data_IF_202598423355
#
_entry.id   IF_202598423355
#
_cell.length_a   1.000
_cell.length_b   1.000
_cell.length_c   1.000
_cell.angle_alpha   90.00
_cell.angle_beta   90.00
_cell.angle_gamma   90.00
#
_symmetry.space_group_name_H-M   'P 1'
#
loop_
_entity.id
_entity.type
_entity.pdbx_description
1 polymer ?
#
# COMPACT_ATOMS: atom_id res chain seq x y z
N UNK A 1 1.61 -25.99 4.02
CA UNK A 1 2.44 -26.73 3.99
C UNK A 1 3.52 -24.97 4.69
N UNK A 2 4.13 -25.82 5.75
CA UNK A 2 4.72 -24.60 6.52
C UNK A 2 5.67 -23.76 5.35
N UNK A 3 5.52 -22.59 4.93
CA UNK A 3 6.32 -21.98 4.12
C UNK A 3 7.46 -22.15 5.22
N UNK A 4 9.24 -22.66 4.33
CA UNK A 4 9.94 -22.96 4.93
C UNK A 4 11.09 -21.82 5.44
N UNK A 5 10.45 -20.91 6.18
CA UNK A 5 10.73 -19.04 6.36
C UNK A 5 12.42 -19.38 7.09
N UNK A 6 13.06 -20.32 7.31
CA UNK A 6 14.08 -20.73 6.91
C UNK A 6 15.20 -21.50 6.68
N UNK A 7 15.89 -21.78 5.04
CA UNK A 7 17.26 -21.51 4.65
C UNK A 7 17.95 -20.53 4.79
N UNK A 8 17.60 -19.39 5.67
CA UNK A 8 18.51 -18.14 5.29
C UNK A 8 19.32 -18.50 7.03
N UNK A 9 19.04 -19.23 8.07
CA UNK A 9 20.39 -18.91 9.04
C UNK A 9 20.48 -20.39 9.24
N UNK A 10 20.49 -21.44 8.11
CA UNK A 10 21.34 -22.61 8.38
C UNK A 10 20.65 -23.95 9.33
N UNK A 11 19.22 -22.98 9.35
CA UNK A 11 18.48 -24.79 10.47
C UNK A 11 17.26 -24.61 9.84
N UNK A 12 16.61 -25.84 10.32
CA UNK A 12 15.23 -25.87 9.52
C UNK A 12 14.22 -26.09 10.86
N UNK A 13 13.73 -24.87 11.05
CA UNK A 13 12.68 -24.53 12.09
C UNK A 13 11.30 -24.00 11.54
N UNK A 14 10.67 -24.76 12.16
CA UNK A 14 9.11 -25.10 11.63
C UNK A 14 8.22 -23.63 12.36
N UNK A 15 7.38 -22.50 11.33
CA UNK A 15 6.96 -21.39 12.00
C UNK A 15 5.48 -21.80 11.78
N UNK A 16 4.92 -22.37 12.91
CA UNK A 16 3.45 -22.89 12.22
C UNK A 16 2.10 -21.45 11.75
N UNK A 17 2.53 -20.25 12.73
CA UNK A 17 1.69 -19.28 12.37
C UNK A 17 1.62 -18.70 10.66
N UNK A 18 2.83 -19.33 10.48
CA UNK A 18 2.77 -18.55 8.70
C UNK A 18 1.77 -19.81 7.84
N UNK A 19 1.53 -20.80 8.44
CA UNK A 19 0.37 -21.36 7.82
C UNK A 19 -0.57 -21.32 7.81
N UNK A 20 -1.46 -20.36 8.93
CA UNK A 20 -2.57 -19.60 9.34
C UNK A 20 -3.09 -19.13 8.17
N UNK A 21 -3.94 -19.34 7.59
CA UNK A 21 -4.91 -18.32 6.83
C UNK A 21 -5.13 -16.87 6.82
N UNK A 22 -5.13 -16.69 8.06
CA UNK A 22 -5.30 -15.10 8.48
C UNK A 22 -3.52 -14.91 8.58
N UNK A 23 -2.55 -15.21 8.55
CA UNK A 23 -0.95 -14.28 8.44
C UNK A 23 -1.54 -13.91 6.71
N UNK A 24 -1.55 -15.01 5.76
CA UNK A 24 -1.50 -14.06 4.56
C UNK A 24 -2.91 -13.27 4.14
N UNK A 25 -4.26 -13.60 4.89
CA UNK A 25 -5.08 -12.41 4.86
C UNK A 25 -5.07 -11.20 5.21
N UNK A 26 -4.19 -10.89 6.28
CA UNK A 26 -3.69 -9.73 6.87
C UNK A 26 -2.38 -9.39 6.20
N UNK A 27 -1.84 -9.95 4.78
CA UNK A 27 -1.14 -9.52 4.25
C UNK A 27 0.64 -9.83 4.24
N UNK A 28 0.46 -11.04 5.21
CA UNK A 28 2.26 -11.60 5.17
C UNK A 28 2.40 -12.07 4.02
N UNK A 29 3.43 -12.33 3.52
CA UNK A 29 3.79 -13.21 2.68
C UNK A 29 3.63 -12.48 1.20
N UNK A 30 3.45 -10.91 0.87
CA UNK A 30 3.41 -10.18 0.27
C UNK A 30 2.47 -9.87 -0.40
N UNK A 31 1.19 -10.15 0.94
CA UNK A 31 -0.06 -10.35 0.42
C UNK A 31 -1.27 -9.40 0.84
N UNK A 32 -0.11 -7.75 0.89
CA UNK A 32 -0.49 -6.70 1.00
C UNK A 32 -1.26 -6.25 -0.56
N UNK A 33 -2.61 -5.78 -0.18
CA UNK A 33 -3.34 -5.78 -1.76
C UNK A 33 -3.39 -3.89 -1.63
N UNK A 34 -2.58 -3.27 -0.49
CA UNK A 34 -2.40 -1.71 -0.31
C UNK A 34 -1.01 -1.44 0.19
N UNK A 35 0.25 -1.14 -0.90
CA UNK A 35 1.22 -1.21 -0.60
C UNK A 35 1.66 0.36 -0.60
N UNK A 36 2.14 1.05 0.41
CA UNK A 36 2.43 2.71 0.50
C UNK A 36 3.50 2.42 1.43
N UNK A 37 4.27 3.89 1.29
CA UNK A 37 5.34 4.86 1.49
C UNK A 37 5.23 6.10 1.76
N UNK A 38 5.86 6.98 2.56
CA UNK A 38 5.90 8.02 2.68
C UNK A 38 7.11 8.48 2.09
N UNK A 39 7.42 8.81 1.10
CA UNK A 39 8.38 9.87 0.57
C UNK A 39 8.97 10.72 0.74
N UNK A 40 8.73 11.52 1.94
CA UNK A 40 9.19 12.93 2.64
C UNK A 40 8.85 13.90 2.67
N UNK A 41 9.19 15.28 2.69
CA UNK A 41 8.82 16.53 2.43
C UNK A 41 9.50 17.46 1.26
N UNK A 42 10.43 16.95 0.71
CA UNK A 42 11.39 17.28 -0.15
C UNK A 42 10.48 18.13 -1.70
N UNK A 43 9.66 19.01 -1.94
CA UNK A 43 9.15 19.29 -2.60
C UNK A 43 9.62 19.56 -3.85
N UNK A 44 11.08 19.50 -4.12
CA UNK A 44 11.73 19.03 -5.81
C UNK A 44 12.84 18.13 -5.37
N UNK A 45 12.08 17.19 -4.62
CA UNK A 45 12.50 15.75 -4.17
C UNK A 45 12.25 14.71 -5.59
N UNK A 46 12.54 13.99 -5.83
CA UNK A 46 12.18 12.69 -6.74
C UNK A 46 10.73 12.08 -6.16
N UNK A 47 10.33 11.90 -7.78
CA UNK A 47 9.14 10.76 -7.16
C UNK A 47 9.26 9.74 -7.31
N UNK A 48 8.72 8.40 -6.56
CA UNK A 48 9.08 7.32 -6.26
C UNK A 48 7.99 6.62 -6.59
N UNK A 49 7.99 5.01 -7.22
CA UNK A 49 6.85 4.53 -7.11
C UNK A 49 7.69 2.71 -7.36
N UNK A 50 6.71 1.76 -6.95
CA UNK A 50 7.28 0.70 -7.04
C UNK A 50 5.27 -0.06 -7.87
N UNK A 51 5.96 -1.03 -8.80
CA UNK A 51 4.46 -1.92 -8.72
C UNK A 51 3.74 -2.34 -8.21
N UNK A 52 2.64 -2.78 -7.89
CA UNK A 52 1.70 -3.43 -6.45
C UNK A 52 2.47 -4.62 -5.80
N UNK A 53 2.08 -4.78 -4.91
CA UNK A 53 2.50 -6.25 -4.14
C UNK A 53 1.70 -7.29 -4.61
N UNK A 54 0.71 -6.86 -4.82
CA UNK A 54 -0.20 -8.18 -5.32
C UNK A 54 -0.60 -8.13 -6.88
N UNK A 55 -1.07 -8.93 -7.82
CA UNK A 55 -1.53 -9.17 -8.87
C UNK A 55 -2.73 -8.14 -8.23
N UNK A 56 -3.55 -8.02 -8.30
CA UNK A 56 -5.12 -7.62 -7.76
C UNK A 56 -4.72 -6.59 -6.57
N UNK A 57 -3.40 -5.69 -6.54
CA UNK A 57 -3.35 -4.72 -5.36
C UNK A 57 -2.93 -3.04 -6.02
N UNK A 58 -2.73 -2.30 -5.42
CA UNK A 58 -1.90 -1.09 -5.71
C UNK A 58 -1.00 -0.88 -4.30
N UNK A 59 0.18 0.05 -5.65
CA UNK A 59 0.93 0.86 -5.02
C UNK A 59 0.38 1.94 -5.15
N UNK A 60 0.94 2.89 -3.76
CA UNK A 60 0.25 4.36 -3.29
C UNK A 60 1.54 4.99 -2.40
N UNK A 61 2.10 5.76 -3.38
CA UNK A 61 3.37 6.25 -2.36
C UNK A 61 2.89 7.96 -2.66
N UNK A 62 3.34 8.58 -1.33
CA UNK A 62 3.07 9.60 -1.50
C UNK A 62 4.22 10.75 -0.34
N UNK A 63 4.25 12.11 -0.89
CA UNK A 63 4.51 12.97 -0.09
C UNK A 63 4.09 14.24 0.11
N UNK A 64 4.43 14.73 0.92
CA UNK A 64 3.44 16.04 1.84
C UNK A 64 4.26 17.37 1.46
N UNK A 65 3.80 18.71 1.25
CA UNK A 65 4.35 19.53 1.00
C UNK A 65 3.37 20.40 1.41
N UNK A 66 3.88 21.91 1.38
CA UNK A 66 3.35 22.97 2.06
C UNK A 66 1.89 23.12 1.81
N UNK A 67 1.31 23.21 0.66
CA UNK A 67 0.22 23.36 -0.35
C UNK A 67 -0.48 22.23 -0.45
N UNK A 68 0.12 21.23 -0.50
CA UNK A 68 -0.21 20.03 -1.67
C UNK A 68 0.11 18.87 -0.71
N UNK A 69 -0.66 17.50 -0.88
CA UNK A 69 -0.22 16.36 -1.22
C UNK A 69 0.13 16.35 -2.63
N UNK A 70 1.27 14.79 -2.86
CA UNK A 70 1.06 14.30 -4.07
C UNK A 70 1.44 13.08 -4.15
N UNK A 71 0.46 12.65 -4.52
CA UNK A 71 0.46 10.45 -4.72
C UNK A 71 1.09 10.47 -6.20
N UNK A 72 1.76 8.90 -5.93
CA UNK A 72 1.77 7.99 -7.50
C UNK A 72 1.52 6.94 -6.61
N UNK A 73 0.64 6.60 -7.64
CA UNK A 73 -0.25 5.28 -7.70
C UNK A 73 0.14 4.63 -8.70
N UNK A 74 -0.17 2.55 -8.49
CA UNK A 74 0.30 1.82 -9.72
C UNK A 74 -0.98 1.29 -9.42
N UNK A 75 -1.01 -0.02 -10.23
CA UNK A 75 -1.87 -0.91 -10.40
C UNK A 75 -1.41 -1.81 -11.65
N UNK A 76 -1.73 -2.87 -11.52
CA UNK A 76 -1.84 -3.89 -12.76
C UNK A 76 -3.14 -3.73 -13.65
N UNK A 77 -2.98 -3.31 -15.17
CA UNK A 77 -4.15 -3.42 -16.00
C UNK A 77 -4.73 -5.00 -15.78
N UNK A 78 -5.59 -4.85 -15.37
CA UNK A 78 -6.79 -6.09 -14.37
C UNK A 78 -7.86 -5.67 -15.06
N UNK A 79 -9.02 -6.72 -13.77
CA UNK A 79 -10.75 -6.61 -13.77
C UNK A 79 -10.90 -5.61 -11.89
N UNK A 80 -9.65 -6.60 -11.54
CA UNK A 80 -9.60 -6.21 -9.89
C UNK A 80 -9.15 -4.79 -9.79
N UNK A 81 -8.69 -4.16 -10.19
CA UNK A 81 -7.63 -2.92 -9.83
C UNK A 81 -8.17 -1.89 -11.08
N UNK A 82 -8.29 -0.37 -10.47
CA UNK A 82 -8.81 0.62 -11.37
C UNK A 82 -7.92 1.80 -10.72
N UNK A 83 -6.93 2.36 -11.07
CA UNK A 83 -6.27 3.56 -10.86
C UNK A 83 -6.46 4.92 -10.64
N UNK A 84 -7.71 5.26 -11.73
CA UNK A 84 -8.49 6.47 -11.87
C UNK A 84 -9.76 6.17 -10.98
N UNK A 85 -10.39 5.30 -10.79
CA UNK A 85 -11.00 5.18 -9.52
C UNK A 85 -10.67 5.41 -8.49
N UNK A 86 -9.52 4.83 -8.35
CA UNK A 86 -8.77 4.61 -6.84
C UNK A 86 -7.90 6.19 -6.83
N UNK A 87 -7.58 7.08 -7.77
CA UNK A 87 -7.54 8.21 -7.69
C UNK A 87 -8.48 9.03 -7.11
N UNK A 88 -9.85 8.98 -7.74
CA UNK A 88 -11.10 10.15 -7.80
C UNK A 88 -11.67 9.65 -6.18
N UNK A 89 -11.31 8.18 -5.58
CA UNK A 89 -11.82 7.78 -4.24
C UNK A 89 -10.79 9.00 -3.06
N UNK A 90 -9.63 8.48 -3.51
CA UNK A 90 -8.78 8.70 -2.73
C UNK A 90 -9.20 10.81 -2.77
N UNK A 91 -9.03 11.09 -3.73
CA UNK A 91 -9.93 13.02 -3.26
C UNK A 91 -10.89 13.19 -3.03
N UNK A 92 -11.79 12.26 -3.23
CA UNK A 92 -12.89 12.47 -2.28
C UNK A 92 -12.55 12.29 -0.90
N UNK A 93 -12.14 11.62 -0.56
CA UNK A 93 -11.88 11.12 0.58
C UNK A 93 -11.36 12.12 1.68
N UNK A 94 -10.08 12.89 0.87
CA UNK A 94 -10.06 13.92 1.59
C UNK A 94 -10.39 14.99 1.55
N UNK A 95 -10.85 15.50 0.43
CA UNK A 95 -11.91 16.86 0.77
C UNK A 95 -12.67 16.23 1.59
N UNK A 96 -13.93 15.20 1.80
CA UNK A 96 -14.53 15.01 2.66
C UNK A 96 -13.91 14.93 3.73
N UNK A 97 -12.93 14.50 4.50
CA UNK A 97 -12.09 14.72 6.16
C UNK A 97 -11.70 16.07 6.19
N UNK A 98 -10.77 16.77 5.24
CA UNK A 98 -11.07 18.39 4.99
C UNK A 98 -12.24 19.12 5.89
N UNK A 99 -13.17 18.63 4.97
CA UNK A 99 -14.49 19.60 5.14
C UNK A 99 -14.88 18.94 6.31
N UNK A 100 -15.09 18.19 7.07
CA UNK A 100 -15.58 17.15 8.18
C UNK A 100 -14.76 17.92 9.42
N UNK A 101 -13.50 18.23 9.16
CA UNK A 101 -12.68 19.29 10.24
C UNK A 101 -13.01 20.74 10.15
N UNK A 102 -13.28 21.65 9.13
CA UNK A 102 -13.56 22.77 9.03
C UNK A 102 -14.60 22.99 9.11
N UNK A 103 -15.75 22.34 9.23
CA UNK A 103 -17.34 22.44 9.51
C UNK A 103 -17.81 21.78 10.59
N UNK A 104 -17.24 20.90 11.70
CA UNK A 104 -17.65 20.10 12.41
C UNK A 104 -19.06 19.52 12.50
N UNK A 105 -19.77 19.34 10.95
CA UNK A 105 -20.63 18.34 10.96
C UNK A 105 -20.04 17.57 9.97
#
# INVERSE_FOLDING_TARGET
>A
MSQLALKSYGEKIAIPFLDDHSYAASGGNGNFLLSTSFLGYNENGCFGYVVPMCKDGYGAFYRINASRFTFTLSNYFDDATNGDEFRENLEYSLDFIKNVILTNE
#
